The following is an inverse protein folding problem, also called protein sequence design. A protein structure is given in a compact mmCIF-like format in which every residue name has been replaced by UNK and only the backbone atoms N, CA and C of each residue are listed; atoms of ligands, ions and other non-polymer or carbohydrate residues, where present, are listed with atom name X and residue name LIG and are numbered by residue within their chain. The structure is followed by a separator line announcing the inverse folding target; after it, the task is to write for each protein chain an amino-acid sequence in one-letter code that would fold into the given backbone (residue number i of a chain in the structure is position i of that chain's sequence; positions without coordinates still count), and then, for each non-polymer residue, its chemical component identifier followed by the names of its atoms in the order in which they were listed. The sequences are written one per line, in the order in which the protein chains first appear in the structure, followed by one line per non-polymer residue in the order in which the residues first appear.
data_IF_458760189729
#
_entry.id   IF_458760189729
#
_cell.length_a   1.000
_cell.length_b   1.000
_cell.length_c   1.000
_cell.angle_alpha   90.00
_cell.angle_beta   90.00
_cell.angle_gamma   90.00
#
_symmetry.space_group_name_H-M   'P 1'
#
loop_
_entity.id
_entity.type
_entity.pdbx_description
1 polymer ?
#
# COMPACT_ATOMS: atom_id res chain seq x y z
N UNK A 1 35.18 -18.95 14.38
CA UNK A 1 36.30 -19.09 13.42
C UNK A 1 36.80 -20.17 13.45
N UNK A 2 37.49 -21.49 13.03
CA UNK A 2 38.64 -22.54 13.17
C UNK A 2 39.93 -21.93 13.60
N UNK A 3 40.26 -22.28 14.73
CA UNK A 3 41.83 -22.21 15.40
C UNK A 3 42.13 -23.48 15.44
N UNK A 4 42.81 -24.35 14.78
CA UNK A 4 43.73 -25.55 15.33
C UNK A 4 42.93 -26.91 15.10
N UNK A 5 41.84 -26.54 14.11
CA UNK A 5 40.78 -27.72 14.33
C UNK A 5 39.50 -27.59 15.17
N UNK A 6 39.44 -26.92 15.67
CA UNK A 6 38.32 -26.51 17.09
C UNK A 6 37.53 -25.07 16.28
N UNK A 7 36.30 -25.68 16.40
CA UNK A 7 35.08 -24.26 15.89
C UNK A 7 34.71 -23.63 17.42
N UNK A 8 35.58 -22.75 17.21
CA UNK A 8 35.69 -21.23 18.19
C UNK A 8 34.55 -20.02 18.01
N UNK A 9 33.76 -19.87 18.86
CA UNK A 9 32.83 -18.69 18.87
C UNK A 9 33.78 -17.22 19.02
N UNK A 10 33.41 -16.82 17.78
CA UNK A 10 34.15 -14.95 17.44
C UNK A 10 33.46 -13.94 18.20
N UNK A 11 33.96 -13.39 19.83
CA UNK A 11 33.30 -12.70 20.63
C UNK A 11 33.20 -11.49 20.09
N UNK A 12 33.46 -11.35 18.68
CA UNK A 12 33.32 -9.48 18.34
C UNK A 12 31.98 -9.76 16.82
N UNK A 13 31.67 -10.97 16.77
CA UNK A 13 30.83 -10.98 15.79
C UNK A 13 29.07 -11.65 16.64
N UNK A 14 29.47 -11.48 17.85
CA UNK A 14 28.40 -11.08 18.88
C UNK A 14 27.67 -10.46 19.01
N UNK A 15 28.11 -8.80 18.65
CA UNK A 15 27.66 -7.78 18.78
C UNK A 15 27.45 -7.08 17.51
N UNK A 16 26.70 -6.61 17.06
CA UNK A 16 26.55 -5.88 15.96
C UNK A 16 26.60 -4.37 15.79
N UNK A 17 27.96 -3.91 15.30
CA UNK A 17 27.75 -2.07 15.64
C UNK A 17 27.25 -1.92 14.56
N UNK A 18 26.28 -1.04 14.89
CA UNK A 18 25.04 -0.29 14.17
C UNK A 18 25.54 1.05 13.73
N UNK A 19 26.39 1.66 14.26
CA UNK A 19 26.71 2.77 13.92
C UNK A 19 28.13 2.71 13.34
N UNK A 20 28.77 1.71 13.20
CA UNK A 20 29.61 1.12 11.94
C UNK A 20 29.26 0.87 10.71
N UNK A 21 28.00 0.09 11.07
CA UNK A 21 26.74 -0.19 9.63
C UNK A 21 26.28 1.18 9.25
N UNK A 22 25.68 2.16 9.87
CA UNK A 22 25.22 2.96 9.62
C UNK A 22 26.14 4.03 8.81
N UNK A 23 27.52 4.45 9.39
CA UNK A 23 28.56 5.17 8.65
C UNK A 23 28.91 4.77 7.25
N UNK A 24 28.60 3.01 7.60
CA UNK A 24 29.43 2.40 5.74
C UNK A 24 28.15 3.04 4.87
N UNK A 25 26.96 2.92 5.25
CA UNK A 25 25.83 3.33 4.73
C UNK A 25 25.33 4.69 4.32
N UNK A 26 26.40 5.61 5.26
CA UNK A 26 25.78 7.06 5.07
C UNK A 26 26.29 7.40 3.98
N UNK A 27 27.45 6.70 3.69
CA UNK A 27 28.51 7.59 2.23
C UNK A 27 28.93 8.56 2.22
N UNK A 28 29.51 9.34 0.86
CA UNK A 28 29.93 10.62 1.33
C UNK A 28 28.69 11.35 1.03
N UNK A 29 29.00 12.42 2.83
CA UNK A 29 28.22 13.10 2.65
C UNK A 29 28.53 14.88 2.01
N UNK A 30 27.92 15.78 1.24
CA UNK A 30 28.77 16.62 0.88
C UNK A 30 28.51 18.24 2.15
N UNK A 31 29.34 18.50 2.40
CA UNK A 31 29.43 19.59 3.31
C UNK A 31 29.31 20.71 2.59
N UNK A 32 28.22 21.39 3.25
CA UNK A 32 27.63 22.75 2.89
C UNK A 32 27.92 24.02 3.94
N UNK A 33 28.53 25.06 3.71
CA UNK A 33 28.40 26.28 4.43
C UNK A 33 26.83 26.59 3.87
N UNK A 34 26.29 26.76 5.42
CA UNK A 34 25.50 27.64 5.60
C UNK A 34 25.18 29.43 5.98
N UNK A 35 24.50 29.85 5.20
CA UNK A 35 24.63 31.96 5.36
C UNK A 35 23.63 32.03 5.89
N UNK A 36 22.95 33.09 6.44
CA UNK A 36 21.73 33.75 7.09
C UNK A 36 20.45 33.32 5.62
N UNK A 37 20.83 33.77 4.86
CA UNK A 37 20.18 33.38 3.58
C UNK A 37 19.87 32.59 3.08
N UNK A 38 20.78 31.09 3.25
CA UNK A 38 20.65 30.06 2.80
C UNK A 38 19.17 29.49 3.00
N UNK A 39 18.84 29.41 4.21
CA UNK A 39 17.52 28.98 5.08
C UNK A 39 16.38 29.81 5.47
N UNK A 40 16.22 30.64 4.16
CA UNK A 40 14.27 31.70 4.01
C UNK A 40 13.54 31.14 4.40
N UNK A 41 12.84 30.64 5.36
CA UNK A 41 11.55 30.33 5.40
C UNK A 41 10.27 30.85 5.12
N UNK A 42 9.68 30.70 4.60
CA UNK A 42 8.08 31.63 4.33
C UNK A 42 7.11 30.29 5.16
N UNK A 43 5.77 31.08 4.95
CA UNK A 43 4.85 30.61 5.67
C UNK A 43 4.00 29.74 4.38
N UNK A 44 4.85 29.57 2.92
CA UNK A 44 4.86 28.60 2.24
C UNK A 44 5.74 27.50 1.65
N UNK A 45 6.92 27.64 2.52
CA UNK A 45 7.87 26.96 2.42
C UNK A 45 7.90 25.54 2.87
N UNK A 46 6.84 25.20 3.75
CA UNK A 46 6.47 23.78 4.75
C UNK A 46 5.14 23.50 3.68
N UNK A 47 3.98 24.11 3.20
CA UNK A 47 3.00 23.85 2.86
C UNK A 47 3.26 22.74 1.55
N UNK A 48 2.34 21.83 1.28
CA UNK A 48 2.39 21.21 -0.03
C UNK A 48 1.33 22.16 -0.88
N UNK A 49 2.47 22.41 -1.72
CA UNK A 49 2.27 23.38 -3.16
C UNK A 49 1.57 22.55 -3.55
N UNK A 50 0.07 23.40 -3.96
CA UNK A 50 -0.59 22.58 -4.97
C UNK A 50 0.26 22.61 -6.48
N UNK A 51 0.13 21.30 -6.63
CA UNK A 51 0.54 20.91 -8.12
C UNK A 51 0.87 22.20 -9.01
N UNK A 52 2.12 22.73 -9.72
CA UNK A 52 1.97 23.90 -10.17
C UNK A 52 0.95 23.30 -11.24
N UNK A 53 0.02 23.73 -11.74
CA UNK A 53 -1.12 22.93 -12.96
C UNK A 53 0.01 23.23 -14.20
N UNK A 54 -0.44 22.32 -14.88
CA UNK A 54 0.84 22.09 -16.04
C UNK A 54 0.22 22.83 -17.00
N UNK A 55 1.20 24.31 -17.40
CA UNK A 55 0.32 25.55 -18.50
C UNK A 55 -0.40 24.70 -19.49
N UNK A 56 -1.50 24.99 -20.15
CA UNK A 56 -2.57 24.14 -21.00
C UNK A 56 -2.23 24.99 -22.05
N UNK A 57 -1.28 24.36 -22.88
CA UNK A 57 -1.02 25.04 -24.30
C UNK A 57 -2.54 24.92 -25.60
N UNK A 58 -2.49 25.71 -26.10
CA UNK A 58 -3.54 25.61 -27.11
C UNK A 58 -3.44 23.89 -27.39
N UNK A 59 -2.33 22.82 -27.93
CA UNK A 59 -2.58 21.98 -28.20
C UNK A 59 -2.86 21.06 -27.59
N UNK A 60 -2.36 21.00 -25.81
CA UNK A 60 -3.29 20.31 -24.60
C UNK A 60 -4.61 20.55 -24.39
N UNK A 61 -5.46 21.52 -24.98
CA UNK A 61 -6.50 22.34 -24.78
C UNK A 61 -7.61 21.59 -26.14
N UNK A 62 -7.07 21.37 -27.26
CA UNK A 62 -7.60 20.42 -28.50
C UNK A 62 -7.31 19.02 -28.00
N UNK A 63 -6.52 18.57 -27.77
CA UNK A 63 -6.48 16.88 -27.34
C UNK A 63 -7.15 16.57 -26.07
N UNK A 64 -7.05 17.75 -24.70
CA UNK A 64 -8.64 17.55 -24.17
C UNK A 64 -9.97 17.84 -25.05
N UNK A 65 -10.46 18.87 -25.58
CA UNK A 65 -11.76 18.07 -26.07
C UNK A 65 -11.52 16.99 -26.50
N UNK A 66 -10.47 16.43 -27.56
CA UNK A 66 -11.04 15.16 -28.68
C UNK A 66 -10.93 13.93 -27.26
N UNK A 67 -10.36 14.16 -26.58
CA UNK A 67 -10.10 13.03 -25.21
C UNK A 67 -11.88 12.73 -24.36
N UNK A 68 -12.54 14.13 -24.43
CA UNK A 68 -14.18 14.42 -23.79
C UNK A 68 -14.69 14.06 -24.33
N UNK A 69 -14.58 14.40 -26.00
CA UNK A 69 -15.65 13.45 -27.26
C UNK A 69 -15.45 11.54 -27.06
N UNK A 70 -13.90 11.55 -26.57
CA UNK A 70 -14.01 9.95 -26.70
C UNK A 70 -14.51 9.15 -25.37
N UNK A 71 -14.16 9.47 -24.39
CA UNK A 71 -14.32 8.93 -23.13
C UNK A 71 -15.45 9.76 -22.28
N UNK A 72 -16.03 11.24 -22.40
CA UNK A 72 -16.86 12.20 -21.72
C UNK A 72 -15.83 11.96 -20.33
N UNK A 73 -17.04 12.23 -19.60
CA UNK A 73 -16.01 12.70 -17.87
C UNK A 73 -15.39 11.89 -17.24
N UNK A 74 -14.68 10.72 -17.67
CA UNK A 74 -13.62 10.14 -17.24
C UNK A 74 -12.51 11.00 -16.75
N UNK A 75 -12.29 11.37 -16.20
CA UNK A 75 -11.19 12.62 -15.92
C UNK A 75 -9.98 11.71 -15.61
N UNK A 76 -9.94 10.43 -14.98
CA UNK A 76 -9.13 9.20 -14.76
C UNK A 76 -8.23 9.24 -15.90
N UNK A 77 -9.07 8.12 -16.81
CA UNK A 77 -8.64 7.89 -18.19
C UNK A 77 -7.83 9.26 -19.30
N UNK A 78 -8.74 9.88 -18.99
CA UNK A 78 -8.03 11.47 -19.65
C UNK A 78 -6.90 11.73 -19.18
N UNK A 79 -6.40 12.02 -18.05
CA UNK A 79 -5.57 12.04 -16.98
C UNK A 79 -4.38 11.51 -17.53
N UNK A 80 -4.46 9.88 -17.71
CA UNK A 80 -3.09 9.18 -18.04
C UNK A 80 -2.95 9.09 -19.60
N UNK A 81 -3.22 10.22 -21.27
CA UNK A 81 -2.82 10.87 -21.51
C UNK A 81 -2.53 11.94 -21.68
N UNK A 82 -2.25 12.18 -20.92
CA UNK A 82 -1.12 13.18 -20.46
C UNK A 82 0.10 13.39 -19.65
N UNK A 83 0.88 13.46 -19.70
CA UNK A 83 1.93 12.92 -18.75
C UNK A 83 2.34 13.81 -17.72
N UNK A 84 1.94 15.00 -17.40
CA UNK A 84 1.90 16.12 -16.91
C UNK A 84 1.17 16.43 -15.97
N UNK A 85 -0.23 16.03 -16.38
CA UNK A 85 -1.50 16.46 -15.96
C UNK A 85 -2.43 15.60 -15.47
N UNK A 86 -2.72 15.62 -13.81
CA UNK A 86 -3.30 14.66 -12.94
C UNK A 86 -4.48 15.11 -13.23
N UNK A 87 -5.65 13.58 -13.04
CA UNK A 87 -7.11 13.62 -12.90
C UNK A 87 -7.46 15.25 -12.34
N UNK A 88 -6.63 15.68 -11.16
CA UNK A 88 -6.88 16.80 -10.15
C UNK A 88 -6.99 17.83 -11.41
N UNK A 89 -6.11 17.74 -12.55
CA UNK A 89 -5.52 19.13 -13.06
C UNK A 89 -6.59 19.17 -14.52
N UNK A 90 -7.36 18.17 -14.80
CA UNK A 90 -8.31 17.47 -16.16
C UNK A 90 -9.80 18.16 -15.37
N UNK A 91 -9.95 17.75 -14.21
CA UNK A 91 -11.43 18.46 -13.57
C UNK A 91 -11.18 19.80 -13.42
N UNK A 92 -9.72 20.71 -12.88
CA UNK A 92 -9.71 21.83 -13.39
C UNK A 92 -10.09 22.68 -14.36
N UNK A 93 -9.38 21.92 -15.61
CA UNK A 93 -9.44 22.76 -16.65
C UNK A 93 -10.74 22.41 -17.19
N UNK A 94 -12.07 20.87 -17.08
CA UNK A 94 -13.12 21.06 -17.39
C UNK A 94 -13.81 22.39 -16.83
N UNK A 95 -13.57 22.37 -14.95
CA UNK A 95 -15.02 23.55 -14.41
C UNK A 95 -14.18 24.93 -15.07
N UNK A 96 -13.30 25.27 -15.90
CA UNK A 96 -13.01 26.44 -15.95
C UNK A 96 -13.63 26.52 -17.30
N UNK A 97 -12.98 25.27 -18.69
CA UNK A 97 -13.80 25.74 -19.70
C UNK A 97 -15.19 25.36 -19.47
N UNK A 98 -15.93 24.89 -18.58
CA UNK A 98 -17.40 24.96 -18.18
C UNK A 98 -17.86 26.49 -18.46
N UNK A 99 -17.24 27.52 -17.79
CA UNK A 99 -17.31 28.74 -17.73
C UNK A 99 -16.90 29.90 -18.55
N UNK A 100 -16.04 29.56 -19.40
CA UNK A 100 -15.37 30.22 -20.38
C UNK A 100 -16.00 29.79 -21.78
N UNK A 101 -16.31 28.78 -22.00
CA UNK A 101 -16.36 28.10 -23.13
C UNK A 101 -17.56 27.29 -23.28
N UNK A 102 -18.69 27.29 -22.71
CA UNK A 102 -20.03 26.06 -22.15
C UNK A 102 -20.25 25.46 -23.33
N UNK A 103 -20.83 26.10 -24.93
CA UNK A 103 -20.54 25.79 -25.96
C UNK A 103 -19.90 24.36 -26.58
N UNK A 104 -18.75 24.94 -26.20
CA UNK A 104 -17.79 23.71 -26.67
C UNK A 104 -17.29 22.14 -26.05
N UNK A 105 -17.98 22.68 -24.69
CA UNK A 105 -18.01 21.20 -23.63
C UNK A 105 -19.44 20.65 -24.05
N UNK A 106 -20.38 20.99 -24.36
CA UNK A 106 -21.79 21.06 -24.31
C UNK A 106 -21.23 19.85 -26.01
N UNK A 107 -21.09 20.49 -26.98
CA UNK A 107 -21.04 20.34 -28.14
C UNK A 107 -20.21 18.83 -27.88
N UNK A 108 -18.78 18.75 -27.42
CA UNK A 108 -18.62 17.60 -26.61
C UNK A 108 -18.64 16.29 -26.31
N UNK A 109 -19.61 16.37 -25.33
CA UNK A 109 -20.62 15.96 -24.35
C UNK A 109 -21.78 15.39 -24.73
N UNK A 110 -22.47 15.93 -25.43
CA UNK A 110 -23.87 16.39 -26.30
C UNK A 110 -24.20 15.88 -27.25
N UNK A 111 -23.36 16.91 -28.21
CA UNK A 111 -23.15 16.22 -29.58
C UNK A 111 -22.56 15.29 -30.57
N UNK A 112 -22.75 15.20 -32.14
CA UNK A 112 -22.47 13.58 -32.27
C UNK A 112 -21.03 12.91 -32.12
N UNK A 113 -21.13 12.00 -31.63
CA UNK A 113 -20.24 11.29 -31.52
C UNK A 113 -19.95 10.88 -32.55
N UNK A 114 -18.47 11.95 -33.05
CA UNK A 114 -17.33 11.26 -34.53
C UNK A 114 -16.74 10.18 -34.12
N UNK A 115 -15.61 10.35 -32.82
CA UNK A 115 -15.08 9.77 -32.09
C UNK A 115 -15.64 8.67 -31.65
N UNK A 116 -15.30 7.33 -31.77
CA UNK A 116 -15.66 6.45 -31.15
C UNK A 116 -14.22 5.74 -30.32
N UNK A 117 -14.88 5.05 -29.04
CA UNK A 117 -13.17 4.45 -27.90
C UNK A 117 -12.78 4.09 -28.61
N UNK A 118 -11.33 4.35 -29.49
CA UNK A 118 -10.22 3.91 -29.64
C UNK A 118 -8.87 3.46 -28.68
N UNK A 119 -8.76 1.80 -28.38
CA UNK A 119 -8.32 1.73 -27.15
C UNK A 119 -6.63 1.61 -27.90
N UNK A 120 -6.26 1.60 -29.61
CA UNK A 120 -5.07 2.10 -29.92
C UNK A 120 -5.02 3.27 -29.84
N UNK A 121 -5.72 4.15 -30.04
CA UNK A 121 -5.60 5.49 -30.33
C UNK A 121 -4.95 5.83 -28.59
N UNK A 122 -5.56 5.40 -27.68
CA UNK A 122 -5.11 5.90 -26.16
C UNK A 122 -3.86 5.61 -26.05
N UNK A 123 -3.67 3.98 -26.31
CA UNK A 123 -1.71 3.17 -26.36
C UNK A 123 -1.22 3.89 -27.13
N UNK A 124 -1.13 4.58 -28.06
CA UNK A 124 -0.06 5.81 -28.89
C UNK A 124 -0.12 6.95 -28.05
N UNK A 125 -1.32 7.59 -27.31
CA UNK A 125 -1.15 8.61 -26.29
C UNK A 125 -0.57 8.11 -25.00
N UNK A 126 -0.70 7.33 -24.13
CA UNK A 126 0.18 6.98 -22.95
C UNK A 126 1.13 6.14 -23.20
N UNK A 127 1.90 5.34 -24.73
CA UNK A 127 3.03 4.47 -24.77
C UNK A 127 2.32 3.20 -24.03
N UNK A 128 1.39 3.33 -23.03
CA UNK A 128 1.34 2.09 -21.99
C UNK A 128 0.59 0.53 -22.99
N UNK A 129 1.35 -0.08 -23.05
CA UNK A 129 0.90 -1.93 -23.27
C UNK A 129 -0.23 -2.17 -22.46
N UNK A 130 -1.45 -2.28 -22.71
CA UNK A 130 -2.62 -2.97 -22.10
C UNK A 130 -2.97 -4.37 -22.63
N UNK A 131 -2.47 -5.79 -21.59
CA UNK A 131 -2.92 -6.83 -21.31
C UNK A 131 -4.20 -7.25 -21.10
N UNK A 132 -5.24 -8.12 -22.23
CA UNK A 132 -6.78 -8.25 -21.95
C UNK A 132 -6.63 -8.83 -20.74
N UNK A 133 -8.53 -8.26 -20.55
CA UNK A 133 -8.91 -8.84 -19.26
C UNK A 133 -8.80 -10.12 -18.86
N UNK A 134 -8.69 -10.77 -20.22
CA UNK A 134 -8.91 -12.48 -19.53
C UNK A 134 -7.35 -12.33 -19.36
N UNK A 135 -6.19 -12.11 -19.84
CA UNK A 135 -5.01 -12.66 -18.79
C UNK A 135 -4.81 -11.58 -17.64
N UNK A 136 -5.31 -10.76 -17.54
CA UNK A 136 -5.01 -9.79 -16.25
C UNK A 136 -6.09 -11.24 -14.96
N UNK A 137 -7.22 -11.63 -15.19
CA UNK A 137 -7.93 -12.36 -14.23
C UNK A 137 -7.57 -13.86 -14.19
N UNK A 138 -6.72 -14.40 -15.30
CA UNK A 138 -6.03 -15.93 -14.95
C UNK A 138 -4.88 -15.42 -14.16
N UNK A 139 -4.18 -14.30 -13.78
CA UNK A 139 -3.23 -14.06 -13.34
C UNK A 139 -3.65 -14.03 -12.02
N UNK A 140 -4.71 -12.93 -11.85
CA UNK A 140 -5.40 -12.76 -10.91
C UNK A 140 -5.81 -13.88 -9.98
N UNK A 141 -6.50 -15.13 -10.40
CA UNK A 141 -7.15 -16.48 -10.10
C UNK A 141 -5.57 -17.23 -9.49
N UNK A 142 -4.36 -17.11 -10.20
CA UNK A 142 -3.48 -17.78 -10.11
C UNK A 142 -2.60 -17.71 -8.48
N UNK A 143 -2.60 -16.61 -8.64
CA UNK A 143 -1.54 -15.81 -7.43
C UNK A 143 -2.90 -15.60 -6.01
N UNK A 144 -4.37 -15.57 -6.48
CA UNK A 144 -5.52 -16.42 -5.08
C UNK A 144 -5.01 -17.61 -4.76
N UNK A 145 -5.03 -18.56 -5.76
CA UNK A 145 -4.82 -19.82 -5.53
C UNK A 145 -3.75 -20.17 -4.76
N UNK A 146 -2.18 -19.64 -5.09
CA UNK A 146 -0.96 -19.88 -4.48
C UNK A 146 -0.97 -19.41 -3.19
N UNK A 147 -1.69 -17.86 -2.63
CA UNK A 147 -2.15 -17.64 -1.45
C UNK A 147 -2.37 -18.56 -0.60
N UNK A 148 -3.99 -18.62 -0.80
CA UNK A 148 -4.52 -19.86 -0.45
C UNK A 148 -3.90 -21.61 0.26
N UNK A 149 -3.39 -21.68 -0.99
CA UNK A 149 -2.79 -22.97 -0.80
C UNK A 149 -1.46 -23.11 0.34
N UNK A 150 -0.95 -21.60 0.00
CA UNK A 150 0.51 -20.63 1.32
C UNK A 150 -0.40 -20.89 2.52
N UNK A 151 -1.51 -20.67 2.72
CA UNK A 151 -2.24 -20.06 3.88
C UNK A 151 -2.74 -21.37 4.48
N UNK A 152 -3.25 -22.25 3.77
CA UNK A 152 -3.33 -24.05 4.26
C UNK A 152 -2.48 -24.27 5.00
N UNK A 153 -1.44 -24.56 3.84
CA UNK A 153 -0.30 -25.15 4.36
C UNK A 153 0.43 -25.06 6.01
N UNK A 154 0.39 -23.42 5.85
CA UNK A 154 0.74 -22.55 7.24
C UNK A 154 -0.17 -23.11 8.18
N UNK A 155 -1.54 -23.41 8.12
CA UNK A 155 -2.69 -23.59 8.65
C UNK A 155 -2.47 -25.12 9.51
N UNK A 156 -2.22 -26.06 8.34
CA UNK A 156 -2.02 -27.61 8.87
C UNK A 156 -0.79 -27.76 9.49
N UNK A 157 0.35 -26.87 9.29
CA UNK A 157 1.54 -27.19 10.07
C UNK A 157 1.27 -26.56 11.72
N UNK A 158 0.55 -25.45 11.83
CA UNK A 158 0.40 -24.81 13.13
C UNK A 158 -0.58 -25.73 13.45
N UNK A 159 -1.47 -26.51 12.90
CA UNK A 159 -2.76 -27.21 13.43
C UNK A 159 -1.61 -28.97 13.99
N UNK A 160 -0.41 -29.23 13.23
CA UNK A 160 0.07 -30.16 13.79
C UNK A 160 1.15 -29.71 14.82
N UNK A 161 1.68 -28.70 14.60
CA UNK A 161 2.29 -27.89 15.94
C UNK A 161 1.75 -28.28 17.43
N UNK A 162 0.02 -27.18 17.22
CA UNK A 162 -0.38 -27.37 18.23
C UNK A 162 -0.82 -28.86 18.66
N UNK A 163 -0.81 -30.11 18.13
CA UNK A 163 -1.16 -31.34 18.45
C UNK A 163 -0.21 -31.91 18.94
N UNK A 164 0.76 -31.69 18.43
CA UNK A 164 1.95 -31.88 19.27
C UNK A 164 2.36 -31.62 20.52
N UNK A 165 2.16 -29.88 20.29
CA UNK A 165 2.24 -29.63 21.87
C UNK A 165 1.18 -29.82 23.32
N UNK A 166 -0.06 -30.40 22.72
CA UNK A 166 -1.21 -30.65 23.22
C UNK A 166 -0.85 -31.97 23.60
N UNK A 167 -0.56 -33.13 23.17
CA UNK A 167 -0.19 -34.40 23.41
C UNK A 167 1.22 -34.07 24.47
N UNK A 168 2.33 -33.56 23.97
CA UNK A 168 3.14 -33.38 25.19
C UNK A 168 2.85 -32.80 26.56
N UNK A 169 1.85 -31.97 26.23
CA UNK A 169 0.98 -31.44 27.52
C UNK A 169 0.51 -32.59 28.30
N UNK A 170 -0.38 -33.33 27.82
CA UNK A 170 -1.54 -33.71 28.17
C UNK A 170 -0.83 -35.57 28.61
N UNK A 171 0.02 -35.59 27.90
CA UNK A 171 0.74 -36.94 27.37
C UNK A 171 1.63 -37.58 28.69
N UNK A 172 2.11 -37.35 29.95
CA UNK A 172 2.92 -37.47 30.99
C UNK A 172 1.86 -38.62 31.66
N UNK A 173 1.99 -39.41 32.17
CA UNK A 173 1.03 -40.66 32.89
C UNK A 173 1.71 -40.66 34.09
N UNK A 174 0.94 -39.88 35.11
CA UNK A 174 1.11 -39.66 36.61
C UNK A 174 1.45 -41.15 37.35
N UNK A 175 2.54 -41.44 37.18
CA UNK A 175 2.96 -42.33 37.47
C UNK A 175 3.33 -42.10 38.88
N UNK A 176 2.54 -43.26 40.16
CA UNK A 176 3.00 -43.08 41.40
C UNK A 176 2.69 -42.07 42.35
N UNK A 177 1.53 -41.74 43.27
CA UNK A 177 1.89 -41.86 44.60
C UNK A 177 0.24 -41.90 45.27
N UNK A 178 0.65 -43.08 45.68
CA UNK A 178 -0.91 -43.73 46.62
C UNK A 178 -0.06 -42.61 48.27
N UNK A 179 -1.03 -41.51 48.02
CA UNK A 179 -1.42 -40.73 49.45
C UNK A 179 -2.74 -40.09 49.54
N UNK A 180 -3.10 -40.99 50.52
CA UNK A 180 -4.67 -40.96 51.30
C UNK A 180 -5.15 -39.10 51.41
N UNK A 181 -5.92 -38.82 51.11
CA UNK A 181 -6.29 -37.62 51.70
C UNK A 181 -7.90 -36.94 51.47
N UNK A 182 -9.18 -37.37 51.86
CA UNK A 182 -9.82 -36.15 52.56
C UNK A 182 -10.79 -35.15 50.90
N UNK A 183 -11.92 -35.58 50.90
CA UNK A 183 -12.98 -34.94 50.55
C UNK A 183 -12.99 -33.10 51.07
N UNK A 184 -12.59 -32.11 50.13
CA UNK A 184 -13.31 -30.90 51.10
C UNK A 184 -13.72 -29.96 49.72
N UNK A 185 -15.01 -30.04 49.31
CA UNK A 185 -15.45 -29.42 48.68
C UNK A 185 -15.14 -27.62 48.73
N UNK A 186 -14.16 -26.84 47.90
CA UNK A 186 -14.49 -25.61 47.90
C UNK A 186 -15.79 -24.86 46.87
N UNK A 187 -16.45 -24.09 48.09
CA UNK A 187 -17.64 -23.38 47.57
C UNK A 187 -16.91 -22.40 46.45
N UNK A 188 -17.87 -22.49 45.43
CA UNK A 188 -18.20 -21.11 44.18
C UNK A 188 -18.25 -19.87 44.59
N UNK A 189 -17.67 -18.71 45.13
CA UNK A 189 -18.08 -17.73 45.71
C UNK A 189 -18.94 -16.84 44.71
N UNK A 190 -20.31 -16.87 45.09
CA UNK A 190 -21.32 -16.07 44.39
C UNK A 190 -21.44 -14.79 43.99
N UNK A 191 -21.08 -14.68 42.53
CA UNK A 191 -21.13 -13.28 41.97
C UNK A 191 -22.91 -12.66 42.36
N UNK A 192 -22.61 -11.78 43.21
CA UNK A 192 -23.50 -10.43 43.45
C UNK A 192 -23.59 -9.80 42.05
N UNK A 193 -24.94 -9.76 41.46
CA UNK A 193 -25.12 -8.24 40.76
C UNK A 193 -25.19 -7.15 41.71
N UNK A 194 -25.21 -5.96 41.17
CA UNK A 194 -25.20 -4.89 41.86
C UNK A 194 -25.87 -4.46 40.23
N UNK A 195 -27.13 -4.27 40.76
CA UNK A 195 -27.86 -3.49 40.04
C UNK A 195 -28.34 -1.79 40.87
N UNK A 196 -28.48 -0.55 39.98
CA UNK A 196 -28.83 -0.05 40.29
C UNK A 196 -27.62 1.66 39.48
N UNK A 197 -28.61 2.23 38.54
CA UNK A 197 -29.34 3.22 38.50
C UNK A 197 -28.33 4.66 39.30
N UNK A 198 -28.66 5.38 37.78
CA UNK A 198 -28.71 6.69 37.65
C UNK A 198 -27.36 7.81 38.52
N UNK A 199 -27.43 8.78 37.89
CA UNK A 199 -26.34 10.12 37.79
C UNK A 199 -26.00 10.62 36.71
#
# INVERSE_FOLDING_TARGET
QIIDGEIVLDARSLQVDRHARAAREAGEMEEHEENEFTNHTTSATYLRRKMKAGQWSDEDTEKFYHALRMFGTDFETISRMFHDKTRKHVKLKFNREERSNSAAIRAALVGEKTVGMSIDEYKQYTGQEYETAEAIYAQQKKAEEEFEARQKAIADEKAEELRKKKEALFGAPDADDAGTGSKKGRRGRGKRAKSGAVG
#
